data_IF_143343030780
#
_entry.id   IF_143343030780
#
_cell.length_a   1.000
_cell.length_b   1.000
_cell.length_c   1.000
_cell.angle_alpha   90.00
_cell.angle_beta   90.00
_cell.angle_gamma   90.00
#
_symmetry.space_group_name_H-M   'P 1'
#
loop_
_entity.id
_entity.type
_entity.pdbx_description
1 polymer ?
#
# COMPACT_ATOMS: atom_id res chain seq x y z
N UNK A 1 -11.72 23.40 19.32
CA UNK A 1 -11.29 22.37 20.04
C UNK A 1 -10.22 21.81 19.71
N UNK A 2 -8.75 21.70 20.21
CA UNK A 2 -7.68 21.21 19.39
C UNK A 2 -7.58 19.75 19.23
N UNK A 3 -8.33 18.46 20.08
CA UNK A 3 -9.17 17.32 19.41
C UNK A 3 -9.86 17.12 18.49
N UNK A 4 -10.76 18.17 17.90
CA UNK A 4 -10.96 18.15 16.58
C UNK A 4 -10.32 17.38 15.94
N UNK A 5 -9.24 17.49 15.21
CA UNK A 5 -9.11 16.53 14.18
C UNK A 5 -8.81 15.03 14.64
N UNK A 6 -8.73 15.10 15.95
CA UNK A 6 -8.25 14.00 16.19
C UNK A 6 -9.41 12.81 16.31
N UNK A 7 -10.97 13.24 16.70
CA UNK A 7 -12.01 12.58 16.70
C UNK A 7 -12.30 12.47 15.33
N UNK A 8 -12.16 13.25 14.49
CA UNK A 8 -12.75 13.34 12.88
C UNK A 8 -11.60 11.95 12.52
N UNK A 9 -10.89 12.06 12.62
CA UNK A 9 -9.92 10.71 11.90
C UNK A 9 -10.10 9.33 13.00
N UNK A 10 -10.33 9.38 14.29
CA UNK A 10 -10.99 8.55 14.81
C UNK A 10 -12.40 8.11 13.97
N UNK A 11 -13.38 8.63 13.72
CA UNK A 11 -14.65 8.11 13.43
C UNK A 11 -14.53 8.03 11.87
N UNK A 12 -13.53 8.87 11.18
CA UNK A 12 -12.86 7.94 9.52
C UNK A 12 -12.46 6.67 9.64
N UNK A 13 -11.33 6.46 10.61
CA UNK A 13 -10.81 5.32 11.01
C UNK A 13 -11.90 3.99 11.52
N UNK A 14 -12.93 4.40 12.46
CA UNK A 14 -13.62 3.56 12.41
C UNK A 14 -14.79 2.91 10.99
N UNK A 15 -15.43 3.69 10.24
CA UNK A 15 -15.89 3.29 9.34
C UNK A 15 -15.47 3.12 8.18
N UNK A 16 -14.53 3.00 7.74
CA UNK A 16 -13.09 2.58 7.04
C UNK A 16 -12.76 1.38 7.55
N UNK A 17 -13.02 0.62 9.02
CA UNK A 17 -12.65 -0.37 8.94
C UNK A 17 -13.88 -1.44 9.50
N UNK A 18 -14.99 -0.69 9.59
CA UNK A 18 -16.20 -1.56 9.16
C UNK A 18 -16.24 -1.89 7.83
N UNK A 19 -16.65 -0.58 7.01
CA UNK A 19 -16.60 -0.90 5.92
C UNK A 19 -16.32 -1.88 5.19
N UNK A 20 -14.58 -2.04 5.26
CA UNK A 20 -13.34 -3.04 4.40
C UNK A 20 -13.67 -4.24 5.14
N UNK A 21 -14.22 -4.64 6.97
CA UNK A 21 -14.37 -5.45 6.99
C UNK A 21 -15.46 -6.33 6.57
N UNK A 22 -16.52 -5.71 6.25
CA UNK A 22 -18.10 -6.33 5.51
C UNK A 22 -17.45 -6.35 3.71
N UNK A 23 -16.74 -5.32 3.12
CA UNK A 23 -16.35 -6.03 1.49
C UNK A 23 -15.60 -7.10 1.89
N UNK A 24 -14.67 -7.64 2.46
CA UNK A 24 -13.92 -8.71 2.82
C UNK A 24 -14.94 -9.76 2.75
N UNK A 25 -16.17 -9.93 4.18
CA UNK A 25 -17.26 -10.79 4.19
C UNK A 25 -17.91 -11.03 3.22
N UNK A 26 -18.31 -9.99 2.22
CA UNK A 26 -18.90 -10.24 1.02
C UNK A 26 -18.33 -10.68 -0.01
N UNK A 27 -17.58 -10.80 -0.41
CA UNK A 27 -16.66 -11.09 -1.48
C UNK A 27 -16.13 -12.38 -0.81
N UNK A 28 -15.78 -12.94 0.38
CA UNK A 28 -15.66 -14.25 0.75
C UNK A 28 -13.40 -14.47 0.73
N UNK A 29 -13.18 -12.84 0.93
CA UNK A 29 -11.91 -12.84 -0.07
C UNK A 29 -10.54 -12.06 0.80
N UNK A 30 -9.36 -12.63 0.57
CA UNK A 30 -8.48 -11.28 1.91
C UNK A 30 -8.43 -9.94 0.83
N UNK A 31 -8.74 -9.03 2.01
CA UNK A 31 -8.65 -7.62 1.41
C UNK A 31 -7.66 -6.64 1.70
N UNK A 32 -6.76 -6.12 0.88
CA UNK A 32 -5.97 -5.30 1.33
C UNK A 32 -6.59 -3.70 0.69
N UNK A 33 -6.93 -2.93 2.81
CA UNK A 33 -7.49 -1.52 2.32
C UNK A 33 -6.25 -1.04 2.11
N UNK A 34 -6.24 -0.30 0.89
CA UNK A 34 -5.45 0.83 0.40
C UNK A 34 -5.17 1.43 1.96
N UNK A 35 -3.97 2.66 1.36
CA UNK A 35 -3.70 3.27 2.96
C UNK A 35 -4.80 3.99 3.51
N UNK A 36 -4.53 4.83 4.53
CA UNK A 36 -5.08 6.13 4.76
C UNK A 36 -4.15 6.65 5.85
N UNK A 37 -4.43 8.03 6.42
CA UNK A 37 -4.02 8.67 7.50
C UNK A 37 -4.75 8.53 9.14
N UNK A 38 -4.26 8.33 9.76
CA UNK A 38 -5.05 7.48 10.74
C UNK A 38 -3.99 7.59 11.59
N UNK A 39 -4.35 8.35 13.29
CA UNK A 39 -3.79 7.96 14.26
C UNK A 39 -3.09 6.43 14.22
N UNK A 40 -2.22 6.10 15.10
CA UNK A 40 -1.73 4.91 15.25
C UNK A 40 -2.57 4.51 16.69
N UNK A 41 -3.28 2.90 16.27
CA UNK A 41 -4.75 2.98 16.80
C UNK A 41 -4.66 2.09 18.03
N UNK A 42 -4.02 1.02 18.94
CA UNK A 42 -4.33 -0.03 19.34
C UNK A 42 -3.36 0.21 20.34
N UNK A 43 -2.16 0.33 20.57
CA UNK A 43 -1.36 0.08 21.02
C UNK A 43 -0.80 1.03 22.37
N UNK A 44 -1.48 2.44 21.59
CA UNK A 44 -1.44 3.66 22.54
C UNK A 44 -2.82 3.96 23.80
N UNK A 45 -3.59 3.44 22.88
CA UNK A 45 -5.43 3.41 23.17
C UNK A 45 -5.43 2.23 24.72
N UNK A 46 -4.67 0.91 24.31
CA UNK A 46 -4.41 -0.17 25.36
C UNK A 46 -3.74 0.05 26.29
N UNK A 47 -2.14 1.36 26.38
CA UNK A 47 -1.94 1.57 27.24
C UNK A 47 -2.17 2.76 28.10
N UNK A 48 -3.80 3.57 27.99
CA UNK A 48 -3.95 4.45 28.96
C UNK A 48 -3.24 5.97 28.02
N UNK A 49 -2.45 5.47 26.91
CA UNK A 49 -0.78 6.56 27.23
C UNK A 49 -1.79 7.42 25.79
N UNK A 50 -2.05 9.02 26.52
CA UNK A 50 -2.77 9.63 24.90
C UNK A 50 -1.01 10.29 24.90
N UNK A 51 -0.52 10.16 23.55
CA UNK A 51 0.54 10.95 22.98
C UNK A 51 -0.30 12.23 22.98
N UNK A 52 0.62 13.65 23.44
CA UNK A 52 -0.36 15.16 23.54
C UNK A 52 0.44 15.59 22.21
N UNK A 53 0.97 14.80 21.31
CA UNK A 53 1.24 15.20 19.51
C UNK A 53 0.20 14.06 18.67
N UNK A 54 -0.23 14.01 18.43
CA UNK A 54 -1.08 13.22 17.44
C UNK A 54 0.08 13.21 16.56
N UNK A 55 0.43 11.79 16.10
CA UNK A 55 1.12 11.46 15.23
C UNK A 55 0.19 10.99 14.23
N UNK A 56 -0.22 11.27 12.89
CA UNK A 56 -0.49 10.23 11.93
C UNK A 56 0.41 9.82 11.12
N UNK A 57 -0.14 8.09 11.38
CA UNK A 57 0.74 7.31 10.16
C UNK A 57 -0.26 7.12 9.18
N UNK A 58 0.57 6.66 7.99
CA UNK A 58 0.03 6.14 6.79
C UNK A 58 -0.38 4.39 6.79
N UNK A 59 -1.77 3.89 7.05
CA UNK A 59 -1.70 3.07 7.14
C UNK A 59 -3.03 1.95 6.04
N UNK A 60 -1.96 0.58 5.86
CA UNK A 60 -2.52 -0.38 5.13
C UNK A 60 -3.51 -1.28 5.54
N UNK A 61 -4.70 -1.72 6.09
CA UNK A 61 -5.45 -2.40 6.75
C UNK A 61 -5.63 -3.84 5.49
N UNK A 62 -5.18 -5.06 6.18
CA UNK A 62 -5.04 -5.99 5.72
C UNK A 62 -6.02 -7.14 6.45
N UNK A 63 -7.36 -7.71 5.58
CA UNK A 63 -8.22 -8.35 6.26
C UNK A 63 -8.23 -10.05 5.72
N UNK A 64 -9.47 -10.42 6.61
CA UNK A 64 -9.37 -12.03 5.94
C UNK A 64 -10.78 -12.15 5.32
N UNK A 65 -11.37 -13.50 4.68
CA UNK A 65 -12.83 -13.49 4.07
C UNK A 65 -13.62 -13.69 5.25
N UNK A 66 -13.34 -13.58 6.47
CA UNK A 66 -14.16 -13.36 7.47
C UNK A 66 -13.88 -12.06 8.28
N UNK A 67 -14.06 -10.88 7.15
CA UNK A 67 -13.46 -9.78 7.95
C UNK A 67 -12.70 -9.30 8.94
N UNK A 68 -12.20 -10.09 9.30
CA UNK A 68 -11.28 -10.15 10.78
C UNK A 68 -9.74 -9.38 10.14
N UNK A 69 -9.43 -8.24 10.94
CA UNK A 69 -7.99 -7.64 10.75
C UNK A 69 -6.96 -8.69 11.10
N UNK A 70 -6.35 -8.38 9.92
CA UNK A 70 -5.12 -9.73 10.02
C UNK A 70 -3.64 -8.64 10.68
N UNK A 71 -3.63 -7.13 9.62
CA UNK A 71 -2.54 -6.52 9.48
C UNK A 71 -2.72 -5.23 9.78
N UNK A 72 -2.47 -4.13 10.73
CA UNK A 72 -2.38 -2.74 10.23
C UNK A 72 -0.43 -2.19 10.34
N UNK A 73 -0.78 -2.18 8.80
CA UNK A 73 0.55 -2.04 8.09
C UNK A 73 1.24 -0.55 8.00
N UNK A 74 1.71 0.39 8.73
CA UNK A 74 2.74 1.13 8.90
C UNK A 74 3.57 1.87 7.52
N UNK A 75 3.46 2.50 6.85
CA UNK A 75 3.83 2.90 5.93
C UNK A 75 5.64 3.09 6.38
N UNK A 76 6.98 2.79 6.02
CA UNK A 76 8.20 3.51 6.22
C UNK A 76 9.04 4.62 5.72
N UNK A 77 8.85 4.48 4.42
CA UNK A 77 9.61 5.28 3.82
C UNK A 77 8.83 6.83 3.35
N UNK A 78 8.98 8.01 3.86
CA UNK A 78 7.85 8.63 3.90
C UNK A 78 8.69 9.59 2.53
N UNK A 79 7.68 9.83 1.38
CA UNK A 79 7.79 11.34 0.92
C UNK A 79 8.33 12.64 1.64
N UNK A 80 8.77 13.31 0.88
CA UNK A 80 8.91 15.09 1.13
C UNK A 80 7.60 15.51 1.41
N UNK A 81 6.30 15.59 0.58
CA UNK A 81 5.21 15.70 1.47
C UNK A 81 4.34 15.15 2.85
N UNK A 82 4.74 13.74 2.51
CA UNK A 82 4.91 13.20 3.61
C UNK A 82 5.66 13.64 5.50
N UNK A 83 6.22 14.04 5.33
CA UNK A 83 7.72 14.42 6.50
C UNK A 83 6.87 14.74 7.83
N UNK A 84 5.42 15.04 7.75
CA UNK A 84 4.88 15.60 8.80
C UNK A 84 4.13 13.95 9.55
N UNK A 85 3.96 13.03 8.64
CA UNK A 85 3.99 12.08 9.44
C UNK A 85 4.57 11.35 10.63
N UNK A 86 4.19 9.72 11.16
CA UNK A 86 5.04 9.16 12.00
C UNK A 86 5.97 8.10 10.86
N UNK A 87 7.17 7.70 10.68
CA UNK A 87 7.64 6.28 9.91
C UNK A 87 7.21 4.91 10.79
N UNK A 88 6.52 4.67 10.03
CA UNK A 88 6.11 3.13 10.60
C UNK A 88 7.81 2.34 11.03
N UNK A 89 7.44 1.16 11.40
CA UNK A 89 8.45 0.38 12.05
C UNK A 89 8.10 -1.27 11.29
N UNK A 90 8.99 -1.73 10.53
CA UNK A 90 9.04 -2.97 10.11
C UNK A 90 8.32 -4.31 11.25
N UNK A 91 7.20 -4.63 10.84
CA UNK A 91 6.41 -5.59 11.89
C UNK A 91 5.17 -6.30 11.21
N UNK A 92 4.53 -5.81 10.60
CA UNK A 92 3.40 -6.64 10.59
C UNK A 92 3.05 -6.49 8.79
N UNK A 93 4.48 -6.02 8.64
CA UNK A 93 4.37 -6.48 6.82
C UNK A 93 4.66 -7.33 6.30
N UNK A 94 4.09 -8.57 7.33
CA UNK A 94 4.56 -10.45 7.15
C UNK A 94 3.00 -11.07 7.34
N UNK A 95 2.32 -11.39 6.29
CA UNK A 95 1.14 -12.06 7.65
C UNK A 95 0.93 -13.29 6.30
N UNK A 96 0.76 -14.62 7.20
CA UNK A 96 0.41 -15.63 6.55
C UNK A 96 -1.24 -16.22 6.78
N UNK A 97 -1.43 -16.54 5.60
CA UNK A 97 -2.22 -16.47 4.38
C UNK A 97 -3.00 -18.40 4.37
N UNK A 98 -4.22 -18.50 3.70
CA UNK A 98 -4.51 -20.01 2.94
C UNK A 98 -3.63 -20.04 1.52
N UNK A 99 -3.55 -18.80 1.09
CA UNK A 99 -2.77 -18.17 -0.27
C UNK A 99 -1.49 -18.05 -0.27
N UNK A 100 -0.69 -18.06 0.88
CA UNK A 100 0.72 -18.06 0.85
C UNK A 100 1.06 -16.90 2.11
N UNK A 101 2.73 -16.79 2.28
CA UNK A 101 2.92 -15.43 2.91
C UNK A 101 2.81 -14.31 1.94
N UNK A 102 2.20 -13.22 2.20
CA UNK A 102 1.72 -12.47 1.97
C UNK A 102 2.48 -10.96 2.59
N UNK A 103 3.41 -10.30 1.56
CA UNK A 103 4.23 -9.44 1.89
C UNK A 103 3.51 -7.61 2.10
N UNK A 104 3.55 -6.90 2.49
CA UNK A 104 2.64 -5.43 2.04
C UNK A 104 3.79 -4.44 2.76
N UNK A 105 4.29 -3.61 1.49
CA UNK A 105 4.71 -2.46 0.91
C UNK A 105 3.72 -1.00 0.54
N UNK A 106 3.74 -0.27 1.73
CA UNK A 106 3.12 1.28 1.02
C UNK A 106 4.15 1.81 0.03
N UNK A 107 3.53 2.24 -1.20
CA UNK A 107 4.23 2.79 -2.22
C UNK A 107 5.30 2.98 -2.20
N UNK A 108 6.58 4.33 -1.46
CA UNK A 108 7.67 4.19 -1.47
C UNK A 108 8.19 3.09 -0.87
N UNK A 109 7.68 2.37 -0.33
CA UNK A 109 8.82 1.61 0.73
C UNK A 109 9.11 0.14 -0.58
N UNK A 110 8.74 -0.27 -1.23
CA UNK A 110 8.66 -0.81 -2.31
C UNK A 110 10.08 -0.57 -2.97
N UNK A 111 10.45 0.52 -3.39
CA UNK A 111 11.71 1.05 -3.69
C UNK A 111 13.23 0.85 -2.94
N UNK A 112 12.68 0.60 -1.91
CA UNK A 112 13.90 -0.13 -1.13
C UNK A 112 14.59 -1.37 -1.21
N UNK A 113 15.40 -1.73 -1.84
CA UNK A 113 16.35 -3.31 -1.49
C UNK A 113 15.96 -3.96 -0.54
N UNK A 114 16.53 -2.96 0.91
CA UNK A 114 16.41 -3.54 2.37
C UNK A 114 14.76 -4.17 2.54
N UNK A 115 13.79 -3.42 1.95
CA UNK A 115 12.49 -3.71 2.40
C UNK A 115 11.99 -5.19 1.58
N UNK A 116 12.17 -5.57 0.46
CA UNK A 116 11.90 -6.43 -0.38
C UNK A 116 13.04 -7.83 -0.01
N UNK A 117 14.31 -7.40 0.25
CA UNK A 117 15.45 -8.54 0.75
C UNK A 117 15.03 -9.01 1.99
N UNK A 118 14.28 -8.42 2.56
CA UNK A 118 14.08 -8.49 3.80
C UNK A 118 12.47 -9.31 4.04
N UNK A 119 11.36 -9.14 3.09
CA UNK A 119 9.90 -10.08 3.08
C UNK A 119 10.91 -11.15 2.02
N UNK A 120 11.64 -11.48 1.41
CA UNK A 120 11.85 -12.09 0.66
C UNK A 120 12.41 -13.19 1.35
N UNK A 121 13.82 -13.28 2.80
CA UNK A 121 14.06 -13.73 3.44
C UNK A 121 13.09 -14.16 4.12
N UNK A 122 12.47 -13.58 4.71
CA UNK A 122 10.89 -14.38 5.56
C UNK A 122 10.02 -15.24 4.50
N UNK A 123 10.40 -15.33 3.48
CA UNK A 123 9.56 -16.31 2.65
C UNK A 123 8.03 -15.47 2.23
N UNK A 124 8.31 -14.67 1.82
CA UNK A 124 6.71 -14.13 1.22
C UNK A 124 7.30 -14.13 -0.02
N UNK A 125 5.76 -14.60 -0.53
CA UNK A 125 5.51 -14.92 -2.15
C UNK A 125 4.73 -14.28 -2.86
N UNK A 126 3.99 -13.32 -1.88
CA UNK A 126 3.27 -12.55 -3.10
C UNK A 126 3.45 -10.61 -2.17
N UNK A 127 3.53 -10.12 -2.89
CA UNK A 127 3.68 -8.60 -2.53
C UNK A 127 2.68 -7.85 -3.02
N UNK A 128 2.29 -7.13 -2.07
CA UNK A 128 0.65 -6.16 -2.16
C UNK A 128 1.73 -5.10 -1.95
N UNK A 129 1.25 -4.14 -3.22
CA UNK A 129 2.18 -2.54 -3.20
C UNK A 129 1.01 -1.64 -3.62
N UNK A 130 0.05 -1.25 -2.62
CA UNK A 130 -0.52 0.17 -3.15
C UNK A 130 -0.24 1.20 -3.13
N UNK A 131 0.01 1.92 -4.10
CA UNK A 131 0.78 2.96 -4.24
C UNK A 131 -0.04 4.32 -5.01
N UNK A 132 0.58 5.03 -4.83
CA UNK A 132 0.33 6.65 -5.58
C UNK A 132 1.27 7.45 -6.08
N UNK A 133 0.84 7.85 -7.28
CA UNK A 133 1.83 8.90 -8.27
C UNK A 133 1.08 9.95 -8.23
N UNK A 134 1.13 11.15 -7.73
CA UNK A 134 1.15 12.85 -8.08
C UNK A 134 1.38 13.19 -9.61
N UNK A 135 1.93 12.51 -9.97
CA UNK A 135 3.14 12.72 -11.07
C UNK A 135 2.00 12.85 -12.56
N UNK A 136 2.17 12.89 -13.50
CA UNK A 136 1.40 13.21 -14.71
C UNK A 136 1.99 11.68 -15.50
N UNK A 137 1.33 10.48 -15.92
CA UNK A 137 2.28 9.64 -16.03
C UNK A 137 3.14 9.61 -17.26
N UNK A 138 2.60 10.31 -18.62
CA UNK A 138 3.50 10.62 -19.19
C UNK A 138 4.41 11.57 -19.58
N UNK A 139 4.54 12.24 -18.33
CA UNK A 139 5.64 13.64 -18.20
C UNK A 139 7.41 12.63 -17.92
N UNK A 140 8.19 13.73 -18.75
CA UNK A 140 9.66 13.53 -18.81
C UNK A 140 10.30 12.84 -16.62
N UNK A 141 10.69 11.76 -16.99
CA UNK A 141 10.97 11.64 -15.34
C UNK A 141 12.56 12.26 -14.94
N UNK A 142 11.92 13.29 -14.06
CA UNK A 142 13.37 14.28 -13.84
C UNK A 142 14.63 14.09 -13.68
N UNK A 143 15.00 12.95 -13.15
CA UNK A 143 16.61 12.26 -13.15
C UNK A 143 17.41 11.86 -14.62
N UNK A 144 15.92 11.49 -15.47
CA UNK A 144 15.92 10.75 -16.95
C UNK A 144 15.03 11.12 -18.08
N UNK A 145 14.94 12.74 -18.50
CA UNK A 145 14.14 12.78 -19.20
C UNK A 145 13.74 12.41 -20.38
N UNK A 146 14.82 11.20 -21.11
CA UNK A 146 14.62 10.40 -22.02
C UNK A 146 13.78 9.61 -22.17
N UNK A 147 13.27 8.94 -20.72
CA UNK A 147 12.02 8.30 -19.93
C UNK A 147 10.83 8.56 -19.85
N UNK A 148 9.64 8.33 -20.11
CA UNK A 148 8.33 9.04 -19.08
C UNK A 148 8.14 8.55 -17.60
N UNK A 149 8.12 9.04 -16.75
CA UNK A 149 7.44 8.73 -15.42
C UNK A 149 6.96 6.75 -15.60
N UNK A 150 5.64 6.99 -16.10
CA UNK A 150 5.20 5.65 -16.28
C UNK A 150 5.94 4.48 -16.71
N UNK A 151 6.82 4.64 -17.50
CA UNK A 151 7.93 3.62 -17.89
C UNK A 151 8.88 3.25 -16.82
N UNK A 152 9.35 4.13 -16.31
CA UNK A 152 9.87 3.87 -14.86
C UNK A 152 9.16 3.53 -13.75
N UNK A 153 8.32 3.87 -13.64
CA UNK A 153 7.34 3.00 -12.58
C UNK A 153 6.79 1.45 -13.03
N UNK A 154 6.53 0.70 -14.06
CA UNK A 154 6.29 -0.11 -14.76
C UNK A 154 8.00 -1.01 -14.82
N UNK A 155 8.63 -0.86 -15.44
CA UNK A 155 10.24 -1.24 -15.35
C UNK A 155 10.68 -1.45 -13.67
N UNK A 156 10.30 -0.65 -13.17
CA UNK A 156 10.56 -0.81 -11.83
C UNK A 156 9.69 -2.15 -10.84
N UNK A 157 8.52 -1.93 -11.39
CA UNK A 157 7.67 -3.13 -11.05
C UNK A 157 8.56 -4.67 -11.29
N UNK A 158 8.80 -4.40 -12.23
CA UNK A 158 8.80 -5.80 -13.34
C UNK A 158 10.42 -6.23 -12.34
N UNK A 159 11.66 -5.10 -12.30
CA UNK A 159 12.66 -5.42 -11.67
C UNK A 159 12.53 -6.00 -9.94
N UNK A 160 11.74 -5.51 -9.61
CA UNK A 160 11.47 -5.46 -8.11
C UNK A 160 11.53 -7.61 -7.52
N UNK A 161 11.17 -7.84 -8.37
CA UNK A 161 10.68 -9.58 -8.09
C UNK A 161 12.24 -10.32 -8.96
N UNK A 162 13.12 -9.81 -9.53
CA UNK A 162 14.21 -10.47 -10.06
C UNK A 162 15.38 -11.00 -8.91
N UNK A 163 15.80 -11.65 -9.19
CA UNK A 163 16.56 -12.85 -8.19
C UNK A 163 16.07 -12.85 -6.87
N UNK A 164 14.94 -12.92 -6.25
CA UNK A 164 14.16 -13.04 -5.58
C UNK A 164 13.97 -14.91 -5.24
N UNK A 165 14.28 -14.82 -3.78
CA UNK A 165 13.96 -16.83 -3.59
C UNK A 165 12.41 -16.97 -3.39
N UNK A 166 12.03 -16.04 -2.81
CA UNK A 166 10.16 -16.45 -2.53
C UNK A 166 9.56 -15.74 -3.53
N UNK A 167 9.80 -14.47 -3.71
CA UNK A 167 8.32 -13.52 -3.90
C UNK A 167 8.69 -13.79 -5.46
N UNK A 168 7.15 -14.17 -6.15
CA UNK A 168 7.17 -14.42 -7.27
C UNK A 168 5.54 -13.85 -7.72
N UNK A 169 5.23 -12.42 -7.13
CA UNK A 169 3.99 -12.69 -7.43
C UNK A 169 3.50 -10.27 -7.11
N UNK A 170 3.92 -9.80 -7.83
CA UNK A 170 3.57 -8.27 -7.36
C UNK A 170 2.58 -7.86 -7.75
N UNK A 171 1.21 -7.68 -7.04
CA UNK A 171 0.14 -6.98 -7.49
C UNK A 171 0.01 -5.66 -6.39
N UNK A 172 0.07 -4.02 -8.08
CA UNK A 172 0.59 -2.73 -7.44
C UNK A 172 -0.75 -2.41 -7.78
N UNK A 173 -1.64 -2.20 -7.35
CA UNK A 173 -2.72 -1.05 -7.35
C UNK A 173 -2.23 0.17 -7.54
N UNK A 174 -2.64 1.02 -7.96
CA UNK A 174 -2.22 2.32 -8.40
C UNK A 174 -3.68 3.05 -7.85
N UNK A 175 -3.65 4.21 -7.45
CA UNK A 175 -4.70 5.25 -7.09
C UNK A 175 -4.45 6.46 -8.04
N UNK A 176 -5.77 6.28 -8.88
CA UNK A 176 -6.31 7.25 -9.78
C UNK A 176 -7.31 8.03 -9.75
N UNK A 177 -7.54 9.04 -10.22
CA UNK A 177 -8.40 10.35 -10.36
C UNK A 177 -7.95 11.46 -8.79
N UNK A 178 -9.10 12.40 -8.30
CA UNK A 178 -8.63 13.53 -7.55
C UNK A 178 -9.11 13.05 -6.35
N UNK A 179 -7.76 13.74 -5.59
CA UNK A 179 -8.15 13.34 -3.82
C UNK A 179 -7.57 15.06 -3.13
N UNK A 180 -8.40 15.79 -2.61
CA UNK A 180 -7.90 16.51 -1.71
C UNK A 180 -7.26 17.61 -2.81
N UNK A 181 -7.42 17.92 -4.13
CA UNK A 181 -7.19 18.58 -4.77
C UNK A 181 -5.38 18.47 -5.55
N UNK A 182 -5.40 17.23 -5.20
CA UNK A 182 -4.38 16.37 -5.84
C UNK A 182 -4.58 15.59 -6.81
N UNK A 183 -4.23 15.52 -8.20
CA UNK A 183 -4.64 15.03 -9.28
C UNK A 183 -3.25 13.24 -8.73
N UNK A 184 -3.85 11.96 -9.32
CA UNK A 184 -2.98 10.89 -9.34
C UNK A 184 -3.68 10.31 -10.60
N UNK A 185 -2.14 9.87 -11.10
CA UNK A 185 -2.03 8.97 -12.37
C UNK A 185 -1.26 7.64 -12.03
N UNK A 186 -1.88 6.35 -12.58
CA UNK A 186 -0.81 5.57 -12.90
C UNK A 186 -1.27 4.53 -13.26
N UNK A 187 -0.83 3.33 -13.47
CA UNK A 187 -1.50 2.09 -14.18
C UNK A 187 -1.19 0.98 -13.23
N UNK A 188 -2.54 0.55 -12.77
CA UNK A 188 -2.27 -1.05 -11.91
C UNK A 188 -1.29 -1.93 -12.36
N UNK A 189 -1.09 -2.86 -11.93
CA UNK A 189 -0.42 -4.04 -12.69
C UNK A 189 0.05 -5.63 -11.91
N UNK A 190 -0.01 -6.49 -12.35
CA UNK A 190 0.16 -7.75 -11.39
C UNK A 190 1.61 -8.44 -12.66
N UNK A 191 2.64 -8.69 -11.56
CA UNK A 191 4.20 -8.46 -12.38
C UNK A 191 4.30 -10.25 -11.67
N UNK A 192 5.02 -10.75 -12.61
CA UNK A 192 6.03 -11.91 -12.22
C UNK A 192 7.41 -11.45 -12.47
N UNK A 193 8.30 -11.78 -12.47
CA UNK A 193 9.45 -11.55 -11.75
C UNK A 193 10.34 -11.48 -13.83
N UNK A 194 10.53 -10.13 -13.91
CA UNK A 194 10.77 -9.65 -15.23
C UNK A 194 9.87 -9.28 -16.35
N UNK A 195 8.31 -9.74 -16.25
CA UNK A 195 7.52 -9.51 -16.43
C UNK A 195 5.81 -8.51 -16.19
N UNK A 196 5.06 -8.05 -16.94
CA UNK A 196 3.98 -7.81 -16.42
C UNK A 196 2.80 -8.37 -17.03
N UNK A 197 2.40 -9.23 -16.06
CA UNK A 197 1.25 -10.47 -16.19
C UNK A 197 -0.17 -9.86 -16.92
N UNK A 198 -0.48 -9.16 -16.31
CA UNK A 198 -1.35 -7.33 -16.44
C UNK A 198 -1.25 -6.46 -15.88
N UNK A 199 -1.57 -5.41 -16.89
CA UNK A 199 -1.14 -3.94 -16.59
C UNK A 199 -2.38 -3.18 -17.34
N UNK A 200 -2.89 -2.16 -16.37
CA UNK A 200 -3.97 -1.94 -16.98
C UNK A 200 -3.85 -1.04 -18.03
N UNK A 201 -5.10 -0.48 -18.94
CA UNK A 201 -4.92 -0.52 -19.81
C UNK A 201 -4.49 1.42 -19.96
N UNK A 202 -5.27 2.10 -18.94
CA UNK A 202 -5.00 3.47 -18.92
C UNK A 202 -4.36 4.14 -17.74
N UNK A 203 -3.55 5.14 -17.39
CA UNK A 203 -2.93 5.44 -16.24
C UNK A 203 -4.29 6.67 -15.45
N UNK A 204 -5.62 6.48 -15.76
CA UNK A 204 -6.50 6.94 -15.63
C UNK A 204 -7.65 6.32 -15.67
N UNK A 205 -8.46 6.69 -14.49
CA UNK A 205 -10.27 6.08 -14.75
C UNK A 205 -9.71 4.59 -14.04
N UNK A 206 -10.85 3.82 -13.52
CA UNK A 206 -11.14 2.79 -12.98
C UNK A 206 -11.27 1.51 -13.87
N UNK A 207 -10.26 0.36 -13.09
CA UNK A 207 -10.17 -0.53 -13.71
C UNK A 207 -10.05 -1.93 -12.76
N UNK A 208 -10.33 -3.25 -13.34
CA UNK A 208 -10.21 -3.81 -12.24
C UNK A 208 -9.56 -5.57 -12.78
N UNK A 209 -8.55 -5.79 -12.51
CA UNK A 209 -7.39 -6.53 -13.03
C UNK A 209 -7.53 -8.04 -12.34
N UNK A 210 -7.92 -9.17 -12.82
CA UNK A 210 -8.07 -10.52 -13.19
C UNK A 210 -6.80 -11.66 -12.97
N UNK A 211 -6.15 -12.26 -12.20
CA UNK A 211 -5.36 -12.96 -12.64
C UNK A 211 -5.92 -14.79 -12.27
N UNK A 212 -5.75 -15.79 -12.93
CA UNK A 212 -5.97 -16.82 -12.06
C UNK A 212 -4.79 -17.56 -12.36
N UNK A 213 -4.49 -18.08 -10.91
CA UNK A 213 -3.30 -18.89 -10.42
C UNK A 213 -3.76 -20.32 -10.86
#
# INVERSE_FOLDING_TARGET
DPLLPWRRARRAYGVFLEVMAEAARAFGAYLLAGSLLSPPYEEELARGRFSRTPFFQNLALFFNPKGRLLAQVPKMELTPPERWLRRGRFGPHLVETEAGKVGILICLDGFYERHLARLDALGAEILLQPSANPAPWERPWPPDPARKEGEVWVASAQARLLGREHLRLLLNPMLNGEVAGLGFQGRSGIYAPGEALRLAQAPTGDEALLLRL
#
